data_IF_717044625135
#
_entry.id   IF_717044625135
#
_cell.length_a   1.000
_cell.length_b   1.000
_cell.length_c   1.000
_cell.angle_alpha   90.00
_cell.angle_beta   90.00
_cell.angle_gamma   90.00
#
_symmetry.space_group_name_H-M   'P 1'
#
loop_
_entity.id
_entity.type
_entity.pdbx_description
1 polymer ?
#
# COMPACT_ATOMS: atom_id res chain seq x y z
N UNK A 1 -3.88 -5.80 -10.57
CA UNK A 1 -2.13 -5.06 -10.79
C UNK A 1 -2.02 -3.68 -10.12
N UNK A 2 -3.36 -3.16 -9.96
CA UNK A 2 -3.01 -1.72 -9.08
C UNK A 2 -2.33 -1.53 -7.85
N UNK A 3 -3.14 -2.91 -6.94
CA UNK A 3 -2.95 -3.19 -5.37
C UNK A 3 -1.20 -3.11 -5.05
N UNK A 4 -0.60 -4.07 -5.79
CA UNK A 4 0.68 -4.31 -6.11
C UNK A 4 1.69 -2.75 -5.94
N UNK A 5 1.18 -1.93 -7.30
CA UNK A 5 1.74 -0.83 -7.73
C UNK A 5 1.58 0.10 -6.84
N UNK A 6 0.46 0.34 -6.20
CA UNK A 6 0.50 1.46 -4.79
C UNK A 6 1.36 0.58 -4.11
N UNK A 7 1.19 -0.29 -3.01
CA UNK A 7 1.98 -1.06 -2.22
C UNK A 7 3.99 -0.72 -2.41
N UNK A 8 3.94 -1.37 -4.00
CA UNK A 8 5.43 -0.55 -4.35
C UNK A 8 5.70 0.85 -4.18
N UNK A 9 4.88 1.98 -5.04
CA UNK A 9 5.29 2.84 -4.89
C UNK A 9 4.99 3.47 -3.08
N UNK A 10 3.81 3.02 -2.07
CA UNK A 10 4.22 3.26 -0.69
C UNK A 10 5.86 2.79 -0.48
N UNK A 11 6.38 1.60 -0.44
CA UNK A 11 7.33 0.97 0.28
C UNK A 11 8.76 1.86 -0.06
N UNK A 12 8.37 2.91 -1.85
CA UNK A 12 9.95 3.82 -2.22
C UNK A 12 9.56 5.10 -1.55
N UNK A 13 8.36 5.08 -0.42
CA UNK A 13 8.13 6.30 0.20
C UNK A 13 7.41 7.48 -0.45
N UNK A 14 7.05 7.31 -1.39
CA UNK A 14 6.29 8.41 -1.76
C UNK A 14 4.86 8.94 -1.40
N UNK A 15 4.80 9.89 -1.17
CA UNK A 15 3.54 10.46 -0.92
C UNK A 15 2.35 9.92 -1.79
N UNK A 16 0.91 9.99 -1.01
CA UNK A 16 -0.45 9.84 -2.24
C UNK A 16 -0.57 10.79 -3.25
N UNK A 17 0.03 12.74 -3.18
CA UNK A 17 -0.01 13.04 -4.23
C UNK A 17 1.05 12.85 -5.02
N UNK A 18 2.45 12.21 -4.85
CA UNK A 18 3.18 11.54 -6.22
C UNK A 18 2.90 10.57 -6.72
N UNK A 19 2.29 9.56 -5.95
CA UNK A 19 1.60 8.28 -6.33
C UNK A 19 0.67 8.91 -7.19
N UNK A 20 -0.46 9.53 -6.86
CA UNK A 20 -1.55 10.45 -8.05
C UNK A 20 -1.14 10.72 -9.29
N UNK A 21 -0.17 11.55 -8.81
CA UNK A 21 1.12 12.10 -10.33
C UNK A 21 1.38 11.29 -11.24
N UNK A 22 1.87 10.00 -10.32
CA UNK A 22 2.43 8.64 -11.15
C UNK A 22 1.31 8.10 -11.69
N UNK A 23 0.36 7.72 -11.47
CA UNK A 23 -0.70 6.91 -11.80
C UNK A 23 -2.05 7.80 -12.60
N UNK A 24 -1.88 9.01 -12.47
CA UNK A 24 -2.89 10.11 -13.44
C UNK A 24 -4.44 9.58 -13.00
N UNK A 25 -4.28 9.73 -11.65
CA UNK A 25 -5.30 9.57 -10.85
C UNK A 25 -5.53 10.49 -9.67
N UNK A 26 -6.68 10.91 -8.97
CA UNK A 26 -6.94 11.50 -7.79
C UNK A 26 -6.09 11.14 -6.44
N UNK A 27 -5.57 12.57 -5.15
CA UNK A 27 -4.85 11.88 -4.20
C UNK A 27 -5.78 10.80 -3.57
N UNK A 28 -7.34 11.59 -3.47
CA UNK A 28 -8.23 10.60 -2.74
C UNK A 28 -8.17 9.50 -3.30
N UNK A 29 -8.13 8.68 -4.41
CA UNK A 29 -8.39 7.83 -4.86
C UNK A 29 -7.28 6.42 -4.82
N UNK A 30 -5.80 7.45 -4.47
CA UNK A 30 -4.58 7.14 -3.86
C UNK A 30 -5.15 6.66 -2.43
N UNK A 31 -5.56 7.82 -1.66
CA UNK A 31 -5.75 7.42 -0.18
C UNK A 31 -6.95 6.32 -0.13
N UNK A 32 -7.80 6.23 -0.72
CA UNK A 32 -8.58 4.75 -0.90
C UNK A 32 -8.56 3.82 -0.67
N UNK A 33 -7.15 3.62 -2.15
CA UNK A 33 -6.28 2.29 -2.44
C UNK A 33 -5.51 2.02 -1.14
N UNK A 34 -4.79 3.06 -0.31
CA UNK A 34 -3.93 2.88 0.33
C UNK A 34 -4.64 2.36 2.03
N UNK A 35 -5.66 3.10 2.07
CA UNK A 35 -6.89 2.66 3.28
C UNK A 35 -7.38 0.88 2.72
N UNK A 36 -8.07 0.76 1.75
CA UNK A 36 -8.43 -0.68 1.49
C UNK A 36 -7.54 -1.73 0.93
N UNK A 37 -6.31 -1.27 0.61
CA UNK A 37 -4.86 -2.26 1.00
C UNK A 37 -4.69 -2.83 3.15
N UNK A 38 -4.65 -1.18 3.37
CA UNK A 38 -4.38 -1.13 5.10
C UNK A 38 -5.77 -2.44 5.55
N UNK A 39 -7.30 -2.14 5.05
CA UNK A 39 -8.01 -2.97 5.95
C UNK A 39 -7.64 -4.54 5.67
N UNK A 40 -8.01 -4.92 4.21
CA UNK A 40 -7.56 -6.05 3.57
C UNK A 40 -6.39 -6.84 4.17
N UNK A 41 -5.34 -6.35 4.48
CA UNK A 41 -4.22 -6.98 4.91
C UNK A 41 -4.02 -6.87 6.15
N UNK A 42 -4.93 -6.01 6.94
CA UNK A 42 -5.01 -6.07 8.99
C UNK A 42 -3.68 -4.69 9.40
N UNK A 43 -3.73 -4.42 8.82
CA UNK A 43 -1.95 -2.97 8.84
C UNK A 43 -2.63 -2.24 9.36
N UNK A 44 -2.69 -1.13 10.36
CA UNK A 44 -2.84 0.01 11.21
C UNK A 44 -2.31 1.79 10.22
N UNK A 45 -1.39 1.26 9.65
CA UNK A 45 -0.79 2.71 9.13
C UNK A 45 0.03 2.32 7.89
N UNK A 46 0.68 3.45 6.82
CA UNK A 46 1.32 3.08 5.97
C UNK A 46 2.47 2.89 6.12
N UNK A 47 3.28 2.75 6.85
CA UNK A 47 4.77 2.34 7.21
C UNK A 47 4.43 1.17 7.48
N UNK A 48 3.30 0.53 8.08
CA UNK A 48 3.04 -1.46 8.26
C UNK A 48 3.29 -2.02 6.66
N UNK A 49 2.37 -0.76 5.85
CA UNK A 49 2.12 -1.20 4.17
C UNK A 49 2.93 -1.11 3.48
N UNK A 50 4.40 -0.47 3.88
CA UNK A 50 5.58 -0.08 3.11
C UNK A 50 6.70 -1.56 3.72
N UNK A 51 6.41 -1.55 5.22
CA UNK A 51 7.41 -3.12 6.14
C UNK A 51 6.61 -4.72 5.22
N UNK A 52 5.58 -4.75 4.99
CA UNK A 52 5.01 -6.05 4.88
C UNK A 52 4.93 -5.83 3.12
N UNK A 53 5.10 -4.97 2.27
CA UNK A 53 5.67 -5.44 0.94
C UNK A 53 7.30 -5.58 0.65
N UNK A 54 8.31 -4.98 2.06
CA UNK A 54 9.27 -5.32 1.67
C UNK A 54 9.70 -6.53 2.51
N UNK A 55 9.18 -7.65 2.82
CA UNK A 55 8.81 -8.66 3.62
C UNK A 55 9.38 -8.60 5.00
N UNK A 56 9.50 -7.14 5.50
CA UNK A 56 10.07 -7.07 6.95
C UNK A 56 8.96 -7.33 8.31
N UNK A 57 7.79 -7.48 7.79
CA UNK A 57 6.62 -7.58 8.85
C UNK A 57 6.01 -9.14 8.45
N UNK A 58 6.22 -9.95 9.84
CA UNK A 58 5.42 -11.07 9.58
C UNK A 58 4.12 -10.99 10.12
N UNK A 59 3.22 -12.00 8.61
CA UNK A 59 1.95 -11.23 8.32
C UNK A 59 1.08 -11.78 9.79
N UNK A 60 0.27 -10.68 10.63
CA UNK A 60 -0.77 -11.30 11.37
C UNK A 60 -1.80 -11.29 10.62
N UNK A 61 -1.67 -13.22 10.18
CA UNK A 61 -2.81 -13.96 10.10
C UNK A 61 -4.13 -14.06 8.72
N UNK A 62 -3.43 -13.93 7.65
CA UNK A 62 -4.30 -13.83 6.89
C UNK A 62 -4.06 -14.26 5.40
N UNK A 63 -2.47 -13.85 5.30
CA UNK A 63 -2.21 -14.26 3.35
C UNK A 63 -0.92 -14.88 3.08
N UNK A 64 -1.55 -16.46 3.21
CA UNK A 64 -1.01 -16.99 2.27
C UNK A 64 -0.56 -17.55 1.05
N UNK A 65 0.19 -16.98 0.43
CA UNK A 65 0.11 -17.30 -0.92
C UNK A 65 0.92 -15.87 -1.63
N UNK A 66 2.13 -15.34 -2.08
CA UNK A 66 2.66 -15.28 -3.18
C UNK A 66 3.16 -16.39 -3.53
#
# INVERSE_FOLDING_TARGET
MRERQVMRLVALGLSDAEIARRLSVSKRTVYNWVSSLQDKLGLENRVELALYYLGLLPHCRGWRGM
#
